data_IF_416132580349
#
_entry.id   IF_416132580349
#
_cell.length_a   1.000
_cell.length_b   1.000
_cell.length_c   1.000
_cell.angle_alpha   90.00
_cell.angle_beta   90.00
_cell.angle_gamma   90.00
#
_symmetry.space_group_name_H-M   'P 1'
#
loop_
_entity.id
_entity.type
_entity.pdbx_description
1 polymer ?
#
# COMPACT_ATOMS: atom_id res chain seq x y z
N UNK A 1 43.09 9.86 75.82
CA UNK A 1 44.04 10.21 74.63
C UNK A 1 44.38 8.91 74.30
N UNK A 2 43.42 8.90 72.80
CA UNK A 2 44.04 9.93 71.57
C UNK A 2 42.94 10.04 70.94
N UNK A 3 42.59 11.26 70.25
CA UNK A 3 41.58 11.62 69.25
C UNK A 3 41.96 11.47 67.74
N UNK A 4 41.04 11.06 67.61
CA UNK A 4 41.11 11.18 65.77
C UNK A 4 39.75 12.15 64.75
N UNK A 5 40.63 13.00 64.76
CA UNK A 5 39.82 14.27 63.61
C UNK A 5 39.17 13.48 62.24
N UNK A 6 38.40 13.38 61.47
CA UNK A 6 38.38 13.20 60.08
C UNK A 6 36.77 14.26 60.02
N UNK A 7 36.64 15.51 59.68
CA UNK A 7 36.98 15.75 58.15
C UNK A 7 35.46 15.87 57.14
N UNK A 8 34.85 16.87 57.06
CA UNK A 8 33.67 16.94 56.33
C UNK A 8 33.50 16.87 55.19
N UNK A 9 33.04 16.56 54.17
CA UNK A 9 32.74 16.67 52.85
C UNK A 9 31.27 16.77 53.06
N UNK A 10 31.78 18.64 52.50
CA UNK A 10 30.52 19.17 51.86
C UNK A 10 30.16 18.45 50.38
N UNK A 11 29.14 18.19 50.51
CA UNK A 11 27.82 18.08 48.88
C UNK A 11 27.87 19.01 48.20
N UNK A 12 28.07 19.73 47.47
CA UNK A 12 28.21 20.20 46.34
C UNK A 12 27.15 20.09 45.62
N UNK A 13 26.00 20.38 45.52
CA UNK A 13 24.59 20.32 44.35
C UNK A 13 24.92 20.87 43.00
N UNK A 14 25.46 20.14 42.18
CA UNK A 14 25.56 20.96 41.09
C UNK A 14 23.86 20.65 40.57
N UNK A 15 22.81 21.73 40.26
CA UNK A 15 21.66 21.95 39.62
C UNK A 15 21.95 22.15 37.98
N UNK A 16 21.73 21.19 37.39
CA UNK A 16 22.03 21.29 36.33
C UNK A 16 20.21 21.65 34.96
N UNK A 17 20.54 23.19 35.01
CA UNK A 17 19.65 23.85 34.12
C UNK A 17 19.86 22.85 32.55
N UNK A 18 18.46 22.15 32.46
CA UNK A 18 18.33 21.78 31.26
C UNK A 18 17.80 23.00 30.49
N UNK A 19 18.38 23.29 29.60
CA UNK A 19 17.86 23.84 28.57
C UNK A 19 17.56 23.37 27.14
N UNK A 20 16.04 23.01 27.74
CA UNK A 20 15.30 22.53 26.63
C UNK A 20 14.96 23.73 25.16
N UNK A 21 16.13 23.87 24.44
CA UNK A 21 15.56 24.31 22.86
C UNK A 21 14.45 24.42 22.66
N UNK A 22 13.48 24.79 21.93
CA UNK A 22 12.35 24.69 21.10
C UNK A 22 12.90 24.25 19.82
N UNK A 23 12.54 23.09 19.59
CA UNK A 23 12.71 22.72 17.82
C UNK A 23 11.71 23.33 16.91
N UNK A 24 12.05 24.16 16.57
CA UNK A 24 11.14 24.93 15.98
C UNK A 24 10.58 23.55 14.67
N UNK A 25 9.34 23.50 14.84
CA UNK A 25 8.61 23.11 13.96
C UNK A 25 8.53 23.12 12.86
N UNK A 26 8.49 24.26 12.23
CA UNK A 26 8.53 25.15 10.78
C UNK A 26 9.62 24.74 10.00
N UNK A 27 10.85 24.46 10.03
CA UNK A 27 11.84 23.58 10.04
C UNK A 27 11.72 22.97 8.73
N UNK A 28 10.79 21.59 9.72
CA UNK A 28 10.83 20.78 8.22
C UNK A 28 9.47 20.56 7.54
N UNK A 29 8.78 21.30 7.10
CA UNK A 29 7.77 21.69 6.50
C UNK A 29 8.13 21.81 4.94
N UNK A 30 7.65 20.47 4.12
CA UNK A 30 8.15 19.96 2.89
C UNK A 30 7.59 21.18 1.83
N UNK A 31 8.48 21.89 0.93
CA UNK A 31 7.67 22.72 -0.14
C UNK A 31 7.79 21.92 -1.42
N UNK A 32 6.22 22.15 -1.89
CA UNK A 32 6.70 21.61 -3.71
C UNK A 32 6.94 22.66 -4.50
N UNK A 33 8.43 22.11 -5.47
CA UNK A 33 9.37 23.04 -5.88
C UNK A 33 8.12 23.75 -7.44
N UNK A 34 8.59 24.77 -7.61
CA UNK A 34 7.86 25.66 -8.35
C UNK A 34 8.25 24.90 -10.48
N UNK A 35 9.32 24.09 -9.84
CA UNK A 35 9.58 23.43 -11.47
C UNK A 35 9.97 22.00 -11.23
N UNK A 36 9.83 21.34 -11.54
CA UNK A 36 10.02 19.61 -11.39
C UNK A 36 11.19 19.50 -12.13
N UNK A 37 12.04 18.47 -11.71
CA UNK A 37 12.84 18.03 -12.60
C UNK A 37 12.97 16.58 -12.88
N UNK A 38 13.27 16.19 -13.75
CA UNK A 38 13.13 14.78 -14.40
C UNK A 38 12.00 14.29 -14.70
N UNK A 39 11.09 15.05 -15.17
CA UNK A 39 9.69 14.31 -15.88
C UNK A 39 9.71 13.78 -17.27
N UNK A 40 10.18 12.72 -17.04
CA UNK A 40 10.04 11.99 -18.64
C UNK A 40 8.38 11.50 -19.22
N UNK A 41 7.93 11.94 -18.70
CA UNK A 41 6.14 11.02 -19.17
C UNK A 41 5.43 12.22 -19.41
N UNK A 42 5.09 12.73 -17.86
CA UNK A 42 4.33 14.02 -17.70
C UNK A 42 5.07 15.16 -18.15
N UNK A 43 4.35 16.65 -19.28
CA UNK A 43 5.23 17.29 -19.48
C UNK A 43 6.21 18.37 -18.94
N UNK A 44 7.38 18.20 -19.48
CA UNK A 44 8.15 19.53 -18.79
C UNK A 44 7.92 21.07 -18.24
N UNK A 45 6.62 21.29 -18.45
CA UNK A 45 6.16 22.37 -17.50
C UNK A 45 4.83 21.96 -16.87
N UNK A 46 4.88 21.10 -16.46
CA UNK A 46 3.83 20.42 -15.75
C UNK A 46 3.76 21.61 -14.51
N UNK A 47 2.55 22.14 -14.11
CA UNK A 47 1.79 23.31 -13.35
C UNK A 47 2.60 22.71 -12.08
N UNK A 48 2.48 23.51 -11.03
CA UNK A 48 3.38 22.58 -9.97
C UNK A 48 2.34 22.01 -8.79
N UNK A 49 0.89 22.73 -9.16
CA UNK A 49 -0.44 21.90 -8.34
C UNK A 49 -0.94 21.24 -9.09
N UNK A 50 -0.42 20.64 -9.77
CA UNK A 50 -1.22 19.47 -11.21
C UNK A 50 0.16 18.35 -10.71
N UNK A 51 1.26 18.62 -10.55
CA UNK A 51 2.15 17.55 -10.19
C UNK A 51 1.87 17.18 -9.15
N UNK A 52 1.72 18.05 -7.73
CA UNK A 52 0.85 17.65 -6.66
C UNK A 52 0.14 16.71 -6.57
N UNK A 53 -1.01 17.03 -7.78
CA UNK A 53 -2.12 16.47 -7.04
C UNK A 53 -2.30 14.47 -8.26
N UNK A 54 -0.76 14.87 -9.29
CA UNK A 54 -0.73 13.56 -10.02
C UNK A 54 -0.25 12.62 -9.04
N UNK A 55 0.90 13.64 -8.26
CA UNK A 55 1.84 12.41 -7.16
C UNK A 55 0.98 12.16 -5.81
N UNK A 56 -0.18 12.79 -5.46
CA UNK A 56 -1.52 12.56 -4.63
C UNK A 56 -2.07 11.82 -5.21
N UNK A 57 -2.60 11.57 -6.15
CA UNK A 57 -3.47 10.53 -7.02
C UNK A 57 -2.78 9.46 -6.76
N UNK A 58 -1.44 8.75 -7.72
CA UNK A 58 -0.57 7.52 -7.10
C UNK A 58 -0.53 7.06 -6.09
N UNK A 59 -0.22 7.91 -5.09
CA UNK A 59 -0.33 7.35 -3.17
C UNK A 59 -1.85 6.50 -2.92
N UNK A 60 -2.52 7.15 -3.14
CA UNK A 60 -3.90 7.14 -3.03
C UNK A 60 -4.61 5.57 -4.08
N UNK A 61 -4.29 5.95 -5.20
CA UNK A 61 -4.33 4.51 -6.66
C UNK A 61 -3.78 3.30 -5.77
N UNK A 62 -2.42 3.41 -5.46
CA UNK A 62 -1.72 2.02 -4.70
C UNK A 62 -1.54 1.72 -3.29
N UNK A 63 -1.86 3.07 -2.61
CA UNK A 63 -2.34 2.74 -1.05
C UNK A 63 -0.49 2.65 -0.53
N UNK A 64 0.00 3.53 -1.50
CA UNK A 64 1.45 3.27 -1.31
C UNK A 64 1.83 4.92 -0.63
N UNK A 65 3.48 5.09 0.05
CA UNK A 65 4.06 6.51 0.56
C UNK A 65 4.78 6.72 -0.96
N UNK A 66 5.17 8.23 -0.67
CA UNK A 66 6.31 8.38 -1.47
C UNK A 66 7.95 7.85 -1.69
N UNK A 67 8.05 6.73 -0.32
CA UNK A 67 9.73 6.46 -0.54
C UNK A 67 9.11 5.39 -1.40
N UNK A 68 7.80 4.66 -1.50
CA UNK A 68 7.67 3.42 -3.12
C UNK A 68 8.04 3.63 -3.81
N UNK A 69 8.34 4.96 -4.55
CA UNK A 69 8.62 5.37 -6.04
C UNK A 69 10.42 6.30 -5.99
N UNK A 70 10.20 7.60 -5.13
CA UNK A 70 11.02 7.99 -4.62
C UNK A 70 12.49 7.57 -3.93
N UNK A 71 13.65 8.26 -4.04
CA UNK A 71 14.75 8.32 -3.42
C UNK A 71 14.71 8.36 -2.03
N UNK A 72 14.55 7.98 -0.42
CA UNK A 72 14.38 8.65 0.32
C UNK A 72 13.79 7.46 1.26
N UNK A 73 13.99 7.67 2.75
CA UNK A 73 13.68 6.76 3.84
C UNK A 73 11.80 7.08 4.74
N UNK A 74 11.28 5.89 4.53
CA UNK A 74 10.32 6.27 5.49
C UNK A 74 10.05 6.71 6.73
N UNK A 75 9.43 7.43 7.20
CA UNK A 75 9.41 8.06 8.11
C UNK A 75 10.39 9.10 8.45
N UNK A 76 11.17 9.50 7.79
CA UNK A 76 11.89 10.51 7.51
C UNK A 76 11.17 11.86 7.08
N UNK A 77 11.73 13.34 7.09
CA UNK A 77 11.48 13.96 6.75
C UNK A 77 11.13 14.38 4.95
N UNK A 78 9.90 15.14 4.30
CA UNK A 78 10.07 14.77 2.43
C UNK A 78 11.05 15.68 2.18
N UNK A 79 11.74 16.52 3.13
CA UNK A 79 12.95 17.66 2.65
C UNK A 79 14.43 16.67 2.18
N UNK A 80 14.30 15.73 3.06
CA UNK A 80 15.53 14.58 2.74
C UNK A 80 15.31 13.47 1.39
N UNK A 81 13.97 13.93 0.92
CA UNK A 81 14.15 12.67 -0.47
C UNK A 81 14.90 13.53 -1.99
N UNK A 82 15.31 12.84 -2.35
CA UNK A 82 15.40 13.03 -3.78
C UNK A 82 14.62 12.37 -4.95
N UNK A 83 13.71 13.69 -4.64
CA UNK A 83 12.65 13.29 -6.18
C UNK A 83 12.78 13.30 -7.82
N UNK A 84 13.60 14.11 -7.87
CA UNK A 84 14.71 13.96 -8.98
C UNK A 84 15.05 12.47 -9.33
N UNK A 85 15.80 11.90 -8.45
CA UNK A 85 16.63 10.35 -8.65
C UNK A 85 15.79 9.46 -9.66
N UNK A 86 16.58 9.05 -10.39
CA UNK A 86 15.51 7.35 -10.53
C UNK A 86 16.50 5.91 -10.02
N UNK A 87 17.65 5.82 -8.89
CA UNK A 87 18.00 5.00 -8.07
C UNK A 87 16.96 4.10 -7.70
N UNK A 88 15.42 4.68 -7.33
CA UNK A 88 14.55 3.38 -7.53
C UNK A 88 13.93 3.07 -8.34
N UNK A 89 14.33 1.70 -8.79
CA UNK A 89 13.72 1.53 -9.77
C UNK A 89 12.05 1.21 -9.74
N UNK A 90 11.38 1.18 -9.33
CA UNK A 90 9.51 1.61 -8.72
C UNK A 90 9.17 2.91 -9.92
N UNK A 91 10.28 3.59 -9.68
CA UNK A 91 9.77 4.90 -10.20
C UNK A 91 9.67 4.69 -11.83
N UNK A 92 10.98 4.16 -12.65
CA UNK A 92 10.39 3.86 -13.66
C UNK A 92 9.54 3.01 -14.40
N UNK A 93 9.01 2.11 -13.14
CA UNK A 93 7.68 1.00 -13.50
C UNK A 93 6.33 2.13 -13.38
N UNK A 94 6.92 3.02 -12.80
CA UNK A 94 5.51 4.11 -12.66
C UNK A 94 5.47 4.78 -13.85
N UNK A 95 6.40 5.33 -14.86
CA UNK A 95 6.40 5.73 -16.01
C UNK A 95 5.99 4.47 -17.23
N UNK A 96 6.56 3.41 -17.12
CA UNK A 96 5.46 2.55 -17.96
C UNK A 96 4.14 2.46 -17.50
N UNK A 97 3.68 2.51 -16.48
CA UNK A 97 2.15 2.42 -15.92
C UNK A 97 1.46 3.63 -16.67
N UNK A 98 2.36 5.08 -16.46
CA UNK A 98 1.45 6.19 -17.00
C UNK A 98 1.94 6.23 -18.61
N UNK A 99 2.87 5.45 -19.58
CA UNK A 99 2.40 5.12 -20.73
C UNK A 99 1.16 3.94 -21.40
N UNK A 100 1.40 2.83 -20.74
CA UNK A 100 0.33 1.67 -20.23
C UNK A 100 -0.87 2.79 -20.53
N UNK A 101 -1.46 4.05 -19.56
CA UNK A 101 -2.66 4.04 -19.13
C UNK A 101 -2.81 5.17 -20.17
N UNK A 102 -1.86 5.85 -21.12
CA UNK A 102 -1.84 6.45 -22.11
C UNK A 102 -2.56 5.91 -23.57
N UNK A 103 -2.36 5.17 -23.79
CA UNK A 103 -2.20 4.12 -24.75
C UNK A 103 -3.90 3.49 -24.23
N UNK A 104 -4.09 3.23 -23.29
CA UNK A 104 -5.24 2.64 -23.07
C UNK A 104 -6.82 3.58 -23.08
N UNK A 105 -6.09 4.49 -22.68
CA UNK A 105 -7.09 5.98 -23.04
C UNK A 105 -7.06 6.61 -24.53
N UNK A 106 -6.25 6.44 -24.98
CA UNK A 106 -6.03 6.58 -26.15
C UNK A 106 -6.77 5.54 -27.63
N UNK A 107 -6.85 4.39 -27.05
CA UNK A 107 -7.65 2.85 -27.38
C UNK A 107 -9.03 3.03 -26.84
N UNK A 108 -9.32 3.43 -25.99
CA UNK A 108 -10.62 3.79 -25.48
C UNK A 108 -11.45 4.63 -26.17
N UNK A 109 -10.47 5.53 -27.25
CA UNK A 109 -11.19 6.97 -27.70
C UNK A 109 -11.66 6.28 -29.23
N UNK A 110 -11.19 5.10 -29.28
CA UNK A 110 -11.61 4.52 -31.13
C UNK A 110 -12.57 3.91 -30.69
N UNK A 111 -13.50 3.29 -29.45
CA UNK A 111 -14.47 2.80 -29.35
C UNK A 111 -15.88 3.17 -29.10
N UNK A 112 -16.72 2.99 -29.40
CA UNK A 112 -18.43 3.11 -29.34
C UNK A 112 -18.62 2.81 -27.66
N UNK A 113 -18.77 3.25 -27.04
CA UNK A 113 -18.87 3.33 -25.42
C UNK A 113 -20.34 3.16 -25.67
N UNK A 114 -20.58 2.51 -24.12
CA UNK A 114 -22.22 2.17 -23.73
C UNK A 114 -22.31 3.20 -22.68
N UNK A 115 -23.07 4.47 -22.73
CA UNK A 115 -23.65 5.51 -21.86
C UNK A 115 -23.11 6.95 -22.62
N UNK A 116 -23.20 7.51 -21.62
CA UNK A 116 -23.02 9.41 -21.79
C UNK A 116 -21.73 9.90 -21.18
N UNK A 117 -21.28 9.29 -20.44
CA UNK A 117 -19.86 9.26 -19.41
C UNK A 117 -18.70 8.92 -20.16
N UNK A 118 -17.41 10.18 -20.00
CA UNK A 118 -16.54 9.72 -20.56
C UNK A 118 -15.74 8.57 -19.53
N UNK A 119 -15.12 7.35 -20.53
CA UNK A 119 -14.65 6.09 -19.96
C UNK A 119 -13.21 6.66 -19.64
N UNK A 120 -12.57 6.51 -19.04
CA UNK A 120 -10.66 6.85 -18.71
C UNK A 120 -10.79 5.86 -17.76
N UNK A 121 -9.28 5.41 -17.84
CA UNK A 121 -8.98 4.54 -17.01
C UNK A 121 -7.52 5.73 -16.39
N UNK A 122 -7.68 4.89 -15.00
CA UNK A 122 -6.33 5.72 -14.53
C UNK A 122 -5.67 4.56 -13.42
N UNK A 123 -4.42 4.85 -12.23
CA UNK A 123 -4.09 3.87 -11.78
C UNK A 123 -5.00 3.50 -10.69
N UNK A 124 -6.24 4.05 -10.15
CA UNK A 124 -6.96 3.33 -9.19
C UNK A 124 -8.01 2.49 -10.02
N UNK A 125 -8.65 2.33 -10.84
CA UNK A 125 -9.16 1.51 -11.77
C UNK A 125 -8.95 0.25 -11.62
N UNK A 126 -7.56 -0.38 -11.56
CA UNK A 126 -6.82 -1.60 -11.64
C UNK A 126 -6.15 -1.35 -10.07
N UNK A 127 -5.72 -0.96 -9.69
CA UNK A 127 -5.02 -0.73 -8.24
C UNK A 127 -5.55 -0.40 -6.87
N UNK A 128 -6.46 -0.14 -7.21
CA UNK A 128 -7.80 -0.45 -5.80
C UNK A 128 -7.25 0.01 -4.67
N UNK A 129 -6.11 0.82 -4.19
CA UNK A 129 -5.21 0.66 -3.21
C UNK A 129 -4.54 -0.65 -3.02
N UNK A 130 -3.76 -1.12 -3.35
CA UNK A 130 -2.91 -2.13 -3.29
C UNK A 130 -1.93 -1.86 -4.51
N UNK A 131 -0.52 -1.87 -4.44
CA UNK A 131 0.83 -1.80 -5.56
C UNK A 131 0.80 -3.11 -6.08
N UNK A 132 0.15 -3.92 -5.88
CA UNK A 132 0.40 -5.14 -6.70
C UNK A 132 -1.33 -5.82 -6.80
N UNK A 133 -2.45 -5.18 -7.81
CA UNK A 133 -2.82 -5.56 -8.24
C UNK A 133 -3.53 -6.89 -9.05
N UNK A 134 -3.95 -7.68 -8.41
CA UNK A 134 -4.30 -9.23 -7.89
C UNK A 134 -5.50 -9.54 -7.64
N UNK A 135 -6.32 -11.37 -8.04
CA UNK A 135 -7.72 -11.49 -7.76
C UNK A 135 -7.49 -11.78 -6.40
N UNK A 136 -8.44 -11.69 -5.10
CA UNK A 136 -8.48 -12.11 -3.89
C UNK A 136 -7.95 -14.09 -4.40
N UNK A 137 -8.09 -14.57 -5.33
CA UNK A 137 -7.59 -16.44 -5.38
C UNK A 137 -6.92 -16.40 -5.64
N UNK A 138 -5.67 -15.33 -6.75
CA UNK A 138 -4.06 -14.87 -6.80
C UNK A 138 -3.51 -14.86 -5.44
N UNK A 139 -3.79 -13.96 -4.81
CA UNK A 139 -3.22 -13.96 -3.86
C UNK A 139 -2.88 -14.82 -2.75
N UNK A 140 -4.31 -15.48 -2.42
CA UNK A 140 -4.34 -16.77 -1.64
C UNK A 140 -3.73 -17.90 -2.48
N UNK A 141 -3.48 -18.24 -3.64
CA UNK A 141 -3.04 -19.27 -3.84
C UNK A 141 -1.34 -18.99 -3.91
N UNK A 142 -0.99 -17.66 -4.29
CA UNK A 142 0.53 -17.34 -3.86
C UNK A 142 0.87 -17.57 -2.79
N UNK A 143 -0.08 -17.51 -1.56
CA UNK A 143 0.11 -17.92 -0.18
C UNK A 143 0.73 -19.35 -0.12
N UNK A 144 -0.67 -19.78 -0.25
CA UNK A 144 -1.06 -21.45 -0.26
C UNK A 144 0.40 -21.91 -0.42
N UNK A 145 0.79 -21.40 -1.88
CA UNK A 145 2.06 -22.48 -2.50
C UNK A 145 3.40 -22.09 -1.65
N UNK A 146 3.46 -20.58 -0.78
CA UNK A 146 4.36 -20.37 -0.02
C UNK A 146 4.53 -21.16 1.50
N UNK A 147 3.31 -21.13 2.14
CA UNK A 147 2.93 -21.36 3.38
C UNK A 147 2.15 -22.15 3.55
N UNK A 148 1.50 -23.19 2.51
CA UNK A 148 0.35 -24.16 3.24
C UNK A 148 -0.95 -23.94 3.16
N UNK A 149 -2.10 -24.03 3.77
CA UNK A 149 -3.33 -23.83 3.93
C UNK A 149 -3.35 -23.08 5.38
N UNK A 150 -2.92 -22.86 6.62
CA UNK A 150 -3.07 -22.02 7.63
C UNK A 150 -2.30 -20.75 6.91
N UNK A 151 -1.22 -20.44 6.26
CA UNK A 151 -0.96 -19.19 5.77
C UNK A 151 -1.54 -18.48 4.67
N UNK A 152 -2.55 -19.41 4.30
CA UNK A 152 -3.32 -18.78 2.82
C UNK A 152 -4.61 -18.54 4.02
N UNK A 153 -4.40 -19.40 4.75
CA UNK A 153 -6.44 -18.64 5.72
C UNK A 153 -5.89 -17.15 6.64
N UNK A 154 -4.79 -17.30 7.00
CA UNK A 154 -4.25 -15.98 7.55
C UNK A 154 -4.13 -14.70 7.17
N UNK A 155 -3.90 -15.61 5.69
CA UNK A 155 -3.62 -13.99 4.50
C UNK A 155 -5.01 -13.80 4.25
N UNK A 156 -6.10 -14.59 3.61
CA UNK A 156 -7.47 -14.40 3.71
C UNK A 156 -7.96 -13.00 5.09
N UNK A 157 -8.02 -13.84 6.03
CA UNK A 157 -8.41 -12.98 7.31
C UNK A 157 -7.61 -11.48 7.50
N UNK A 158 -6.09 -11.18 7.05
CA UNK A 158 -5.70 -9.87 7.04
C UNK A 158 -6.34 -9.10 5.64
N UNK A 159 -6.41 -9.68 5.02
CA UNK A 159 -6.77 -8.98 3.92
C UNK A 159 -8.38 -8.19 3.63
N UNK A 160 -9.32 -9.40 3.89
CA UNK A 160 -10.44 -9.12 4.74
C UNK A 160 -10.82 -8.30 5.50
N UNK A 161 -9.88 -8.43 6.43
CA UNK A 161 -10.04 -7.31 7.54
C UNK A 161 -9.36 -5.67 7.17
N UNK A 162 -8.40 -5.64 6.33
CA UNK A 162 -7.68 -4.53 6.15
C UNK A 162 -8.89 -4.09 4.54
N UNK A 163 -9.55 -4.94 3.70
CA UNK A 163 -9.77 -4.43 2.39
C UNK A 163 -11.30 -4.42 2.13
N UNK A 164 -11.84 -5.18 3.16
CA UNK A 164 -13.44 -5.53 2.85
C UNK A 164 -14.15 -4.30 3.02
N UNK A 165 -15.10 -3.92 1.73
CA UNK A 165 -15.89 -2.82 1.70
C UNK A 165 -14.90 -1.81 1.06
N UNK A 166 -13.52 -1.82 0.68
CA UNK A 166 -12.73 -1.41 0.31
C UNK A 166 -12.68 -1.80 -1.72
N UNK A 167 -12.90 -2.37 -1.91
CA UNK A 167 -12.91 -3.27 -3.45
C UNK A 167 -12.18 -3.46 -3.81
N UNK A 168 -10.23 -3.30 -2.86
CA UNK A 168 -8.87 -3.99 -3.70
C UNK A 168 -9.41 -5.48 -3.99
N UNK A 169 -9.98 -6.55 -3.26
CA UNK A 169 -10.66 -7.87 -3.45
C UNK A 169 -11.95 -7.73 -3.32
N UNK A 170 -12.63 -9.22 -4.41
CA UNK A 170 -14.00 -9.80 -4.45
C UNK A 170 -14.00 -10.66 -2.87
N UNK A 171 -14.63 -10.02 -1.61
CA UNK A 171 -15.19 -11.28 -0.75
C UNK A 171 -16.21 -11.38 -0.60
N UNK A 172 -16.92 -11.74 -2.32
CA UNK A 172 -18.05 -12.50 -2.03
C UNK A 172 -17.86 -14.05 -2.07
N UNK A 173 -18.89 -14.39 -1.55
CA UNK A 173 -19.08 -16.12 -1.81
C UNK A 173 -18.71 -17.00 -2.85
N UNK A 174 -19.04 -16.19 -4.27
CA UNK A 174 -17.94 -17.05 -5.26
C UNK A 174 -17.10 -16.75 -5.57
N UNK A 175 -16.13 -15.95 -5.33
CA UNK A 175 -14.53 -15.91 -4.82
C UNK A 175 -14.56 -17.24 -4.07
N UNK A 176 -14.68 -17.19 -2.82
CA UNK A 176 -14.26 -18.14 -1.85
C UNK A 176 -14.35 -19.93 -2.57
N UNK A 177 -15.75 -19.76 -3.23
CA UNK A 177 -15.95 -20.73 -3.79
C UNK A 177 -15.49 -21.31 -5.00
N UNK A 178 -15.15 -20.51 -5.89
CA UNK A 178 -14.11 -20.80 -7.41
C UNK A 178 -12.65 -20.88 -6.90
N UNK A 179 -11.98 -20.50 -5.62
CA UNK A 179 -10.92 -20.76 -4.64
C UNK A 179 -10.73 -22.17 -3.97
N UNK A 180 -12.33 -22.44 -3.79
CA UNK A 180 -12.03 -23.97 -3.13
C UNK A 180 -12.48 -25.13 -4.65
N UNK A 181 -12.88 -24.77 -4.90
CA UNK A 181 -12.83 -25.79 -6.01
C UNK A 181 -11.81 -25.71 -7.23
N UNK A 182 -10.98 -24.59 -7.00
CA UNK A 182 -9.78 -24.54 -7.52
C UNK A 182 -9.08 -25.56 -7.07
N UNK A 183 -8.58 -25.49 -5.71
CA UNK A 183 -8.24 -26.05 -4.54
C UNK A 183 -8.54 -27.63 -4.74
N UNK A 184 -9.93 -27.93 -4.84
CA UNK A 184 -9.91 -29.37 -4.78
C UNK A 184 -9.55 -30.52 -6.27
N UNK A 185 -9.85 -29.28 -7.56
CA UNK A 185 -8.76 -29.95 -9.06
C UNK A 185 -7.25 -29.78 -8.82
N UNK A 186 -6.75 -29.31 -7.99
CA UNK A 186 -5.50 -29.85 -7.08
C UNK A 186 -5.44 -30.91 -6.24
N UNK A 187 -6.26 -31.69 -5.56
CA UNK A 187 -6.78 -32.35 -4.83
C UNK A 187 -5.86 -32.13 -3.74
N UNK A 188 -6.20 -30.89 -3.38
CA UNK A 188 -5.84 -30.02 -2.18
C UNK A 188 -6.92 -29.86 -0.87
N UNK A 189 -7.41 -31.41 -1.16
CA UNK A 189 -8.70 -31.62 -0.62
C UNK A 189 -8.86 -30.74 1.06
N UNK A 190 -7.71 -30.80 1.99
CA UNK A 190 -7.96 -29.72 3.58
C UNK A 190 -8.02 -28.69 3.07
N UNK A 191 -7.20 -27.94 2.20
CA UNK A 191 -7.33 -26.55 1.97
C UNK A 191 -8.41 -26.31 1.48
N UNK A 192 -9.35 -26.97 0.17
CA UNK A 192 -9.98 -26.72 0.40
C UNK A 192 -11.66 -27.01 0.77
N UNK A 193 -11.59 -27.53 2.34
CA UNK A 193 -12.66 -27.90 3.09
C UNK A 193 -12.26 -26.70 3.82
N UNK A 194 -11.42 -26.19 4.09
CA UNK A 194 -10.99 -25.10 4.83
C UNK A 194 -11.77 -23.61 4.01
N UNK A 195 -11.87 -23.55 3.39
CA UNK A 195 -11.81 -22.26 2.14
C UNK A 195 -13.34 -22.39 1.76
N UNK A 196 -14.13 -23.73 2.19
CA UNK A 196 -15.59 -23.47 1.98
C UNK A 196 -16.25 -23.90 3.21
N UNK A 197 -15.46 -23.70 4.23
CA UNK A 197 -15.90 -23.80 5.92
C UNK A 197 -15.78 -22.31 6.10
N UNK A 198 -14.78 -21.55 5.42
CA UNK A 198 -14.65 -19.99 6.15
C UNK A 198 -16.23 -19.52 4.91
N UNK A 199 -16.17 -19.77 3.82
CA UNK A 199 -17.58 -19.40 2.77
C UNK A 199 -18.78 -19.84 3.56
N UNK A 200 -18.85 -20.73 4.05
CA UNK A 200 -20.21 -21.23 4.89
C UNK A 200 -20.53 -20.02 6.45
N UNK A 201 -19.36 -19.75 7.10
CA UNK A 201 -19.23 -19.06 7.86
C UNK A 201 -19.64 -17.50 7.50
N UNK A 202 -19.18 -16.62 6.47
CA UNK A 202 -19.48 -15.71 6.19
C UNK A 202 -21.25 -15.25 5.67
N UNK A 203 -21.41 -16.81 4.37
CA UNK A 203 -22.65 -16.78 3.95
C UNK A 203 -23.44 -17.91 4.40
N UNK A 204 -24.05 -18.20 5.82
CA UNK A 204 -24.48 -19.33 6.19
C UNK A 204 -26.11 -19.26 5.56
N UNK A 205 -26.50 -18.47 5.07
CA UNK A 205 -27.90 -18.56 3.85
C UNK A 205 -27.58 -18.75 2.54
N UNK A 206 -26.59 -19.04 2.32
CA UNK A 206 -26.57 -19.49 0.77
C UNK A 206 -26.09 -21.15 0.82
N UNK A 207 -27.53 -21.46 0.09
CA UNK A 207 -27.40 -23.25 -0.08
C UNK A 207 -25.87 -23.56 -1.22
N UNK A 208 -25.59 -22.42 -2.13
CA UNK A 208 -24.04 -22.95 -2.75
C UNK A 208 -22.80 -22.76 -1.85
N UNK A 209 -22.85 -22.22 -0.71
CA UNK A 209 -21.84 -22.39 0.14
C UNK A 209 -21.74 -23.58 0.97
N UNK A 210 -23.00 -24.36 1.22
CA UNK A 210 -23.32 -25.39 1.85
C UNK A 210 -23.39 -26.77 0.66
N UNK A 211 -23.37 -26.76 -0.50
CA UNK A 211 -23.07 -27.62 -1.96
C UNK A 211 -21.92 -27.59 -1.87
N UNK A 212 -21.28 -26.58 -1.93
CA UNK A 212 -19.84 -27.21 -2.23
C UNK A 212 -18.62 -28.08 -0.88
N UNK A 213 -19.25 -27.95 0.27
CA UNK A 213 -18.47 -28.24 1.63
C UNK A 213 -18.98 -29.41 1.44
#
# INVERSE_FOLDING_TARGET
MPRILAAGCGSILVLAVLVSAPMDANAQRFEWPEKAENLKVLPEDFPPQRLKAVMTGFTRALGVRCSHCHVGEEGQPLTTFDFASDENPKKDIARTMLEMLGDINKTLETIDKEGRAPVNMWCHTCHRGVPRPHTLDAALMETFSAHGTDGMMDEYAELRERFYGRAAYDFGETSLNSLGYALLNRSELDAAIAVFRENVKHFPESSNAYDSL
#
